data_IF_218176514742
#
_entry.id   IF_218176514742
#
_cell.length_a   1.000
_cell.length_b   1.000
_cell.length_c   1.000
_cell.angle_alpha   90.00
_cell.angle_beta   90.00
_cell.angle_gamma   90.00
#
_symmetry.space_group_name_H-M   'P 1'
#
loop_
_entity.id
_entity.type
_entity.pdbx_description
1 polymer ?
#
# COMPACT_ATOMS: atom_id res chain seq x y z
N UNK A 1 -10.09 -18.45 23.40
CA UNK A 1 -8.99 -20.29 23.01
C UNK A 1 -7.89 -20.03 22.70
N UNK A 2 -6.80 -20.41 23.09
CA UNK A 2 -5.34 -20.19 23.21
C UNK A 2 -4.69 -21.53 22.40
N UNK A 3 -3.90 -21.07 21.43
CA UNK A 3 -2.73 -21.64 21.06
C UNK A 3 -1.96 -22.56 21.52
N UNK A 4 -0.75 -23.34 21.11
CA UNK A 4 -0.37 -23.81 19.93
C UNK A 4 -0.42 -25.05 19.77
N UNK A 5 0.24 -25.44 18.41
CA UNK A 5 0.54 -26.22 17.75
C UNK A 5 2.12 -26.30 18.08
N UNK A 6 2.61 -27.05 18.85
CA UNK A 6 4.13 -27.55 18.77
C UNK A 6 4.19 -29.47 18.88
N UNK A 7 4.55 -29.71 17.60
CA UNK A 7 5.63 -31.50 17.48
C UNK A 7 5.53 -32.14 16.14
N UNK A 8 6.24 -31.57 15.79
CA UNK A 8 7.37 -32.35 15.14
C UNK A 8 8.74 -32.84 15.72
N UNK A 9 8.55 -33.48 16.02
CA UNK A 9 9.80 -33.85 17.47
C UNK A 9 9.69 -35.48 17.82
N UNK A 10 9.56 -36.60 16.86
CA UNK A 10 9.19 -37.58 17.33
C UNK A 10 9.93 -38.28 16.17
N UNK A 11 10.59 -38.71 15.74
CA UNK A 11 11.65 -40.45 15.06
C UNK A 11 12.71 -40.45 14.88
N UNK A 12 13.87 -39.96 15.51
CA UNK A 12 15.00 -40.50 15.05
C UNK A 12 16.02 -41.17 17.07
N UNK A 13 15.50 -41.99 17.50
CA UNK A 13 15.97 -42.68 18.11
C UNK A 13 17.07 -43.56 17.67
N UNK A 14 18.48 -43.21 17.43
CA UNK A 14 19.97 -43.77 17.22
C UNK A 14 20.28 -43.96 18.52
N UNK A 15 20.72 -45.23 18.26
CA UNK A 15 21.57 -45.63 19.81
C UNK A 15 22.45 -44.70 20.43
N UNK A 16 23.26 -44.89 21.36
CA UNK A 16 23.91 -43.88 22.21
C UNK A 16 24.94 -45.61 22.58
N UNK A 17 25.55 -46.18 21.71
CA UNK A 17 26.86 -46.73 22.07
C UNK A 17 27.78 -47.10 20.96
N UNK A 18 28.69 -46.60 20.66
CA UNK A 18 29.98 -46.41 20.52
C UNK A 18 30.38 -46.03 18.64
N UNK A 19 31.07 -45.10 19.30
CA UNK A 19 32.14 -44.48 18.22
C UNK A 19 32.82 -43.45 19.19
N UNK A 20 33.19 -43.45 20.10
CA UNK A 20 34.49 -42.38 20.43
C UNK A 20 36.02 -42.36 19.93
N UNK A 21 35.51 -41.65 18.54
CA UNK A 21 36.89 -41.70 18.32
C UNK A 21 37.11 -41.32 16.45
N UNK A 22 38.14 -40.74 16.09
CA UNK A 22 37.98 -39.99 14.96
C UNK A 22 36.70 -38.54 14.34
N UNK A 23 37.13 -37.32 14.76
CA UNK A 23 37.22 -36.10 14.08
C UNK A 23 37.62 -35.31 14.49
N UNK A 24 39.03 -35.30 14.13
CA UNK A 24 39.95 -33.98 14.81
C UNK A 24 40.78 -33.81 13.93
N UNK A 25 40.21 -32.83 13.04
CA UNK A 25 40.56 -31.98 11.95
C UNK A 25 39.76 -32.04 11.22
N UNK A 26 39.04 -30.74 11.29
CA UNK A 26 38.30 -29.86 10.05
C UNK A 26 38.99 -28.57 9.99
N UNK A 27 40.22 -28.51 8.83
CA UNK A 27 40.50 -26.96 9.19
C UNK A 27 39.36 -25.88 8.64
N UNK A 28 39.25 -25.16 9.00
CA UNK A 28 38.14 -23.85 9.11
C UNK A 28 37.26 -23.66 7.86
N UNK A 29 35.96 -24.04 8.44
CA UNK A 29 35.65 -23.42 7.18
C UNK A 29 35.17 -21.55 7.42
N UNK A 30 36.16 -20.85 6.84
CA UNK A 30 35.89 -19.52 7.19
C UNK A 30 34.54 -19.21 6.15
N UNK A 31 33.54 -18.95 7.14
CA UNK A 31 32.45 -18.26 6.78
C UNK A 31 32.39 -16.84 6.04
N UNK A 32 32.62 -16.71 4.65
CA UNK A 32 32.71 -15.71 4.20
C UNK A 32 31.84 -14.88 4.76
N UNK A 33 32.09 -13.76 5.26
CA UNK A 33 30.74 -12.86 4.98
C UNK A 33 30.40 -12.32 4.29
N UNK A 34 29.15 -12.61 3.62
CA UNK A 34 28.66 -11.98 2.43
C UNK A 34 28.10 -10.86 2.65
N UNK A 35 28.82 -9.96 1.74
CA UNK A 35 28.13 -8.60 2.27
C UNK A 35 26.47 -8.41 1.56
N UNK A 36 25.86 -8.11 2.19
CA UNK A 36 24.27 -8.48 1.94
C UNK A 36 24.24 -7.30 1.04
N UNK A 37 23.78 -7.81 -0.84
CA UNK A 37 23.47 -7.28 -1.48
C UNK A 37 22.80 -5.78 -1.14
N UNK A 38 23.48 -4.67 -1.30
CA UNK A 38 22.12 -3.51 -1.35
C UNK A 38 21.96 -3.21 -2.78
N UNK A 39 20.79 -2.47 -2.97
CA UNK A 39 20.52 -1.54 -4.10
C UNK A 39 20.40 -0.25 -3.92
N UNK A 40 20.58 0.39 -4.30
CA UNK A 40 20.43 2.27 -3.80
C UNK A 40 19.90 2.57 -4.96
N UNK A 41 18.99 3.62 -4.62
CA UNK A 41 17.41 4.49 -5.51
C UNK A 41 17.51 5.73 -5.39
N UNK A 42 17.64 6.48 -6.60
CA UNK A 42 17.70 7.82 -6.51
C UNK A 42 16.83 8.45 -6.24
N UNK A 43 16.80 9.82 -5.46
CA UNK A 43 15.38 10.88 -4.77
C UNK A 43 13.95 10.62 -5.92
N UNK A 44 14.78 10.95 -7.14
CA UNK A 44 13.84 10.93 -8.10
C UNK A 44 13.52 9.60 -9.10
N UNK A 45 13.73 8.86 -8.56
CA UNK A 45 13.19 6.99 -9.24
C UNK A 45 12.41 7.07 -7.65
N UNK A 46 12.81 7.29 -6.27
CA UNK A 46 12.09 7.39 -5.62
C UNK A 46 10.86 7.91 -5.74
N UNK A 47 10.52 9.45 -6.17
CA UNK A 47 9.57 10.60 -6.18
C UNK A 47 8.73 9.33 -7.21
N UNK A 48 9.90 8.96 -8.16
CA UNK A 48 8.13 8.32 -9.00
C UNK A 48 7.63 6.92 -8.29
N UNK A 49 7.76 6.57 -7.75
CA UNK A 49 7.19 4.88 -7.21
C UNK A 49 6.55 6.17 -5.89
N UNK A 50 6.46 6.89 -5.58
CA UNK A 50 5.49 7.58 -4.68
C UNK A 50 4.16 7.91 -5.18
N UNK A 51 2.79 7.64 -3.92
CA UNK A 51 1.69 8.00 -4.56
C UNK A 51 1.90 9.60 -4.39
N UNK A 52 1.07 10.18 -5.03
CA UNK A 52 0.94 11.58 -5.15
C UNK A 52 0.90 12.28 -3.58
N UNK A 53 2.04 13.20 -3.59
CA UNK A 53 2.51 13.79 -2.07
C UNK A 53 1.71 15.65 -2.71
N UNK A 54 1.03 15.90 -2.02
CA UNK A 54 0.36 17.35 -2.07
C UNK A 54 1.94 18.59 -2.19
N UNK A 55 1.92 19.58 -2.20
CA UNK A 55 2.62 20.08 -2.10
C UNK A 55 2.42 20.67 -0.97
N UNK A 56 2.99 21.72 -0.39
CA UNK A 56 3.02 22.65 1.28
C UNK A 56 1.98 23.56 0.67
N UNK A 57 2.01 23.96 -0.27
CA UNK A 57 0.78 25.29 -0.76
C UNK A 57 -0.79 24.54 -1.24
N UNK A 58 -0.92 23.31 -0.51
CA UNK A 58 -2.81 22.90 -0.35
C UNK A 58 -2.85 22.52 0.49
N UNK A 59 -1.96 22.83 1.65
CA UNK A 59 -2.63 23.16 2.68
C UNK A 59 -3.61 23.80 3.19
N UNK A 60 -4.85 23.65 3.73
CA UNK A 60 -5.72 24.47 4.02
C UNK A 60 -5.41 25.86 5.31
N UNK A 61 -5.84 26.70 4.88
CA UNK A 61 -5.43 27.92 5.63
C UNK A 61 -6.81 28.14 5.76
N UNK A 62 -7.62 28.48 7.05
CA UNK A 62 -8.63 28.51 8.19
C UNK A 62 -8.33 30.25 8.09
N UNK A 63 -9.86 31.01 7.80
CA UNK A 63 -9.99 32.13 8.84
C UNK A 63 -10.21 33.44 7.42
N UNK A 64 -9.48 33.16 6.09
CA UNK A 64 -9.86 34.71 5.77
C UNK A 64 -10.28 34.28 4.28
N UNK A 65 -11.30 34.74 3.29
CA UNK A 65 -11.43 35.00 1.97
C UNK A 65 -10.69 35.66 1.33
N UNK A 66 -10.83 35.52 -0.22
CA UNK A 66 -9.94 36.35 -1.14
C UNK A 66 -10.38 37.68 -0.95
N UNK A 67 -11.51 38.33 -0.20
CA UNK A 67 -11.54 39.53 -0.09
C UNK A 67 -11.69 39.87 1.84
N UNK A 68 -10.59 39.52 2.59
CA UNK A 68 -10.03 39.23 3.82
C UNK A 68 -10.84 39.57 4.89
N UNK A 69 -12.05 39.13 4.63
CA UNK A 69 -13.36 38.68 5.54
C UNK A 69 -13.51 37.05 6.32
N UNK A 70 -13.19 37.62 7.52
CA UNK A 70 -13.34 36.13 8.30
C UNK A 70 -14.33 35.27 7.84
N UNK A 71 -13.69 33.56 7.57
CA UNK A 71 -14.17 32.37 6.86
C UNK A 71 -14.51 31.40 8.46
N UNK A 72 -15.23 31.53 8.68
CA UNK A 72 -15.39 30.20 9.71
C UNK A 72 -15.19 28.91 9.04
N UNK A 73 -14.00 28.12 9.95
CA UNK A 73 -13.05 27.24 9.74
C UNK A 73 -14.44 25.58 9.05
N UNK A 74 -13.76 25.27 8.12
CA UNK A 74 -15.07 24.19 7.24
C UNK A 74 -15.47 23.11 7.96
N UNK A 75 -14.98 22.97 9.20
CA UNK A 75 -14.50 21.83 10.46
C UNK A 75 -16.24 22.31 11.18
N UNK A 76 -17.34 22.94 10.90
CA UNK A 76 -18.06 22.88 11.60
C UNK A 76 -19.09 22.14 12.58
N UNK A 77 -17.90 20.73 12.21
CA UNK A 77 -19.50 19.34 12.77
C UNK A 77 -18.99 19.19 14.44
N UNK A 78 -17.26 19.37 14.55
CA UNK A 78 -16.78 18.44 15.86
C UNK A 78 -17.60 19.11 17.05
N UNK A 79 -18.20 19.89 17.15
CA UNK A 79 -19.12 20.87 18.48
C UNK A 79 -20.27 21.87 18.62
N UNK A 80 -20.79 21.73 17.04
CA UNK A 80 -21.93 21.85 16.74
C UNK A 80 -23.17 20.90 17.25
N UNK A 81 -24.01 21.30 18.15
CA UNK A 81 -25.27 20.14 18.32
C UNK A 81 -26.35 20.44 17.31
N UNK A 82 -25.85 20.87 16.06
CA UNK A 82 -26.85 20.94 14.64
C UNK A 82 -26.62 20.96 13.98
N UNK A 83 -25.13 20.42 13.64
CA UNK A 83 -24.17 20.94 11.81
C UNK A 83 -23.04 19.80 11.93
N UNK A 84 -23.44 18.69 11.37
CA UNK A 84 -21.86 18.04 10.95
C UNK A 84 -21.90 16.63 10.94
N UNK A 85 -23.09 15.74 10.77
CA UNK A 85 -23.10 14.32 10.76
C UNK A 85 -21.36 13.39 10.64
N UNK A 86 -20.80 12.94 11.16
CA UNK A 86 -19.94 12.43 11.53
C UNK A 86 -19.84 11.22 10.24
N UNK A 87 -19.48 11.31 8.71
CA UNK A 87 -19.03 10.98 7.61
C UNK A 87 -18.37 9.73 7.65
N UNK A 88 -18.29 8.63 8.77
CA UNK A 88 -17.83 7.50 8.33
C UNK A 88 -17.88 6.78 6.76
N UNK A 89 -15.95 7.21 6.90
CA UNK A 89 -15.46 6.98 5.82
C UNK A 89 -15.17 5.44 5.73
N UNK A 90 -15.67 4.71 4.25
CA UNK A 90 -15.47 3.26 3.95
C UNK A 90 -13.80 2.94 4.46
N UNK A 91 -13.70 1.63 4.85
CA UNK A 91 -12.95 0.81 4.66
C UNK A 91 -11.92 0.57 3.30
N UNK A 92 -12.77 0.39 2.48
CA UNK A 92 -12.50 0.66 0.75
C UNK A 92 -12.79 1.43 0.07
N UNK A 93 -12.47 1.58 -1.17
CA UNK A 93 -12.64 1.97 -2.46
C UNK A 93 -13.14 1.10 -3.45
N UNK A 94 -14.52 1.11 -4.26
CA UNK A 94 -14.21 0.17 -4.89
C UNK A 94 -14.82 1.12 -6.50
N UNK A 95 -14.26 0.50 -7.61
CA UNK A 95 -14.00 1.00 -8.70
C UNK A 95 -14.30 0.14 -9.89
N UNK A 96 -15.44 0.18 -10.28
CA UNK A 96 -15.40 -0.84 -11.48
C UNK A 96 -14.97 -0.82 -12.68
N UNK A 97 -14.33 -1.37 -13.46
CA UNK A 97 -13.67 -1.16 -14.91
C UNK A 97 -14.50 -1.47 -15.68
N UNK A 98 -15.41 -0.85 -16.29
CA UNK A 98 -16.05 -0.71 -17.75
C UNK A 98 -15.72 -0.50 -18.92
N UNK A 99 -15.95 -1.19 -19.85
CA UNK A 99 -15.75 -0.41 -21.42
C UNK A 99 -16.89 -0.74 -22.30
N UNK A 100 -16.94 0.39 -23.07
CA UNK A 100 -18.16 1.21 -23.80
C UNK A 100 -17.88 0.82 -25.05
N UNK A 101 -18.89 -0.25 -25.11
CA UNK A 101 -18.43 -0.90 -26.64
C UNK A 101 -19.35 -0.23 -27.18
N UNK A 102 -19.95 0.76 -27.99
CA UNK A 102 -20.49 1.42 -28.82
C UNK A 102 -19.28 2.38 -29.23
N UNK A 103 -18.05 2.92 -28.48
CA UNK A 103 -16.93 3.52 -28.61
C UNK A 103 -16.08 2.16 -29.02
N UNK A 104 -16.14 0.85 -28.65
CA UNK A 104 -14.96 0.31 -28.85
C UNK A 104 -15.41 -0.65 -30.52
N UNK A 105 -16.65 -0.81 -30.97
CA UNK A 105 -16.89 -1.35 -31.96
C UNK A 105 -17.67 0.02 -33.17
N UNK A 106 -16.80 1.35 -32.89
CA UNK A 106 -17.95 2.52 -34.12
C UNK A 106 -19.12 2.45 -34.14
N UNK A 107 -20.19 1.86 -33.55
CA UNK A 107 -21.42 2.04 -33.48
C UNK A 107 -21.88 3.49 -33.16
N UNK A 108 -22.60 4.02 -34.02
CA UNK A 108 -23.22 5.53 -33.28
C UNK A 108 -23.76 5.24 -32.01
N UNK A 109 -23.67 6.20 -31.03
CA UNK A 109 -24.75 5.97 -29.87
C UNK A 109 -25.87 6.35 -30.37
N UNK A 110 -26.51 5.74 -30.61
CA UNK A 110 -28.32 6.38 -30.82
C UNK A 110 -28.97 6.48 -29.48
N UNK A 111 -28.88 7.76 -29.02
CA UNK A 111 -28.96 7.81 -28.02
C UNK A 111 -30.15 8.08 -27.76
N UNK A 112 -30.99 7.50 -26.38
CA UNK A 112 -31.35 8.17 -25.46
C UNK A 112 -31.44 7.57 -23.55
N UNK A 113 -31.57 5.67 -24.21
CA UNK A 113 -31.72 4.92 -23.07
C UNK A 113 -30.86 3.63 -23.16
N UNK A 114 -29.90 3.77 -24.22
CA UNK A 114 -29.53 1.96 -23.95
C UNK A 114 -27.73 2.28 -23.99
N UNK A 115 -27.13 1.92 -22.65
CA UNK A 115 -25.60 1.56 -22.46
C UNK A 115 -25.00 0.47 -22.86
N UNK A 116 -24.09 0.22 -23.09
CA UNK A 116 -23.92 -0.79 -24.10
C UNK A 116 -21.94 -0.91 -23.24
N UNK A 117 -22.25 -0.97 -21.49
CA UNK A 117 -21.25 -0.77 -21.13
C UNK A 117 -20.81 -2.20 -20.84
N UNK A 118 -20.00 -2.38 -20.67
CA UNK A 118 -19.06 -4.40 -20.88
C UNK A 118 -18.65 -4.55 -19.43
N UNK A 119 -19.52 -4.63 -18.24
CA UNK A 119 -18.22 -5.07 -17.04
C UNK A 119 -16.81 -6.01 -16.96
N UNK A 120 -16.04 -5.41 -16.94
CA UNK A 120 -14.56 -6.20 -16.58
C UNK A 120 -13.88 -6.36 -15.77
N UNK A 121 -14.45 -5.71 -14.58
CA UNK A 121 -14.16 -6.10 -13.12
C UNK A 121 -13.97 -4.85 -12.52
N UNK A 122 -13.28 -5.14 -11.26
CA UNK A 122 -13.31 -3.96 -9.78
C UNK A 122 -12.21 -3.81 -9.34
N UNK A 123 -11.43 -2.82 -9.52
CA UNK A 123 -10.61 -2.31 -8.54
C UNK A 123 -11.18 -1.70 -7.36
N UNK A 124 -10.43 -2.33 -6.14
CA UNK A 124 -10.60 -2.42 -5.01
C UNK A 124 -9.03 -1.64 -4.06
N UNK A 125 -9.56 -0.58 -3.31
CA UNK A 125 -8.24 -0.08 -2.89
C UNK A 125 -8.96 0.23 -1.31
N UNK A 126 -7.71 -0.26 -0.86
CA UNK A 126 -7.70 -0.38 0.81
C UNK A 126 -7.68 0.97 1.38
N UNK A 127 -8.20 1.69 2.06
CA UNK A 127 -8.04 3.23 2.19
C UNK A 127 -6.81 3.26 3.49
N UNK A 128 -6.87 2.33 4.58
CA UNK A 128 -5.73 1.81 5.31
C UNK A 128 -3.81 1.77 4.82
N UNK A 129 -3.47 1.09 3.85
CA UNK A 129 -3.21 0.33 3.55
C UNK A 129 -2.41 1.61 2.03
N UNK A 130 -3.81 1.45 1.39
CA UNK A 130 -3.67 2.22 -0.16
C UNK A 130 -3.17 0.96 -1.04
N UNK A 131 -3.40 -0.22 -0.71
CA UNK A 131 -2.98 -1.56 -1.79
C UNK A 131 -4.34 -1.45 -2.46
N UNK A 132 -3.61 -2.05 -3.87
CA UNK A 132 -4.80 -1.55 -4.76
C UNK A 132 -5.27 -3.22 -5.71
N UNK A 133 -6.31 -3.72 -5.23
CA UNK A 133 -6.66 -5.29 -6.10
C UNK A 133 -7.81 -5.18 -7.14
N UNK A 134 -6.98 -5.95 -8.64
CA UNK A 134 -8.33 -6.05 -8.94
C UNK A 134 -8.35 -7.17 -8.94
N UNK A 135 -9.92 -7.28 -9.04
CA UNK A 135 -10.68 -8.73 -9.12
C UNK A 135 -10.21 -9.47 -7.61
N UNK A 136 -9.80 -9.18 -6.68
CA UNK A 136 -9.46 -9.46 -5.14
C UNK A 136 -7.55 -9.92 -5.80
N UNK A 137 -7.32 -9.85 -6.80
CA UNK A 137 -5.48 -10.22 -6.93
C UNK A 137 -4.83 -8.94 -6.72
N UNK A 138 -3.57 -8.81 -5.99
CA UNK A 138 -2.82 -7.47 -5.85
C UNK A 138 -2.44 -6.81 -6.92
N UNK A 139 -2.61 -5.60 -7.49
CA UNK A 139 -1.72 -4.69 -8.38
C UNK A 139 -0.42 -4.77 -8.61
N UNK A 140 -0.16 -4.86 -7.52
CA UNK A 140 1.61 -4.65 -6.93
C UNK A 140 1.93 -6.21 -6.37
N UNK A 141 3.19 -6.43 -6.21
CA UNK A 141 3.62 -7.10 -5.75
C UNK A 141 4.00 -6.39 -4.19
N UNK A 142 4.47 -7.86 -2.87
CA UNK A 142 4.66 -6.86 -2.11
C UNK A 142 5.70 -6.50 -1.47
N UNK A 143 6.73 -6.68 -2.50
CA UNK A 143 8.43 -6.05 -2.60
C UNK A 143 8.00 -4.63 -3.29
N UNK A 144 7.31 -4.54 -4.10
CA UNK A 144 7.26 -3.31 -4.47
C UNK A 144 6.19 -2.30 -3.39
N UNK A 145 5.03 -2.95 -3.06
CA UNK A 145 4.08 -1.80 -1.94
C UNK A 145 5.36 -1.63 -0.67
N UNK A 146 6.12 -2.52 -0.42
CA UNK A 146 7.01 -1.91 0.50
C UNK A 146 7.80 -1.01 0.29
N UNK A 147 8.56 -1.02 -0.68
CA UNK A 147 9.42 -0.19 -1.62
C UNK A 147 8.99 1.18 -1.91
N UNK A 148 7.34 1.34 -2.12
CA UNK A 148 6.69 2.49 -2.90
C UNK A 148 6.01 3.12 -1.40
N UNK A 149 6.08 2.63 -0.28
CA UNK A 149 5.65 3.05 0.92
C UNK A 149 6.99 3.53 1.92
N UNK A 150 8.18 2.95 1.94
CA UNK A 150 9.31 3.61 2.05
C UNK A 150 9.99 4.96 1.12
N UNK A 151 9.69 4.95 0.15
CA UNK A 151 9.63 5.96 -0.40
C UNK A 151 8.69 7.16 -0.20
N UNK A 152 7.89 7.11 -0.17
CA UNK A 152 6.81 7.85 0.23
C UNK A 152 7.52 8.61 1.69
N UNK A 153 7.81 7.72 2.23
CA UNK A 153 8.26 8.29 3.84
C UNK A 153 9.68 9.03 3.52
N UNK A 154 10.45 8.70 3.02
CA UNK A 154 11.69 9.76 2.68
C UNK A 154 11.56 11.18 2.09
N UNK A 155 10.46 11.09 0.73
CA UNK A 155 10.41 11.99 0.59
C UNK A 155 9.92 12.94 1.22
N UNK A 156 9.09 12.72 2.10
CA UNK A 156 8.17 13.43 2.93
C UNK A 156 9.15 14.03 3.98
N UNK A 157 10.06 13.22 4.49
CA UNK A 157 10.48 13.31 5.86
C UNK A 157 11.95 14.68 4.52
N UNK A 158 12.66 14.42 3.57
CA UNK A 158 13.31 15.47 2.80
C UNK A 158 12.76 16.90 2.57
N UNK A 159 11.31 16.76 2.61
CA UNK A 159 10.99 17.96 2.29
C UNK A 159 10.32 19.22 3.58
N UNK A 160 10.59 18.37 5.02
CA UNK A 160 10.36 18.52 6.16
C UNK A 160 11.56 19.53 6.55
N UNK A 161 12.57 19.33 5.78
CA UNK A 161 13.94 19.81 6.35
C UNK A 161 14.36 20.75 5.42
N UNK A 162 13.73 21.30 4.55
CA UNK A 162 13.86 22.43 3.77
C UNK A 162 13.19 23.75 4.21
#
# INVERSE_FOLDING_TARGET
>A
MRSPDLTCFSLCRLSVAGLLGLCLAIPGLTVAAADEPYLTISAADCAALTRHLPADDVTYQAGVDVRSKAVAPADLGANDPSGGGGITLPQAVIIPIEVDLFDRFGIPANGVNFKADAFIGEVTVDLASGQAFFNGQPLQSEAEAELAARCQWIIRDSKAAD
#
